data_IF_924714911842
#
_entry.id   IF_924714911842
#
_cell.length_a   1.000
_cell.length_b   1.000
_cell.length_c   1.000
_cell.angle_alpha   90.00
_cell.angle_beta   90.00
_cell.angle_gamma   90.00
#
_symmetry.space_group_name_H-M   'P 1'
#
loop_
_entity.id
_entity.type
_entity.pdbx_description
1 polymer ?
#
# COMPACT_ATOMS: atom_id res chain seq x y z
N UNK A 1 -7.60 -3.69 -23.91
CA UNK A 1 -7.93 -4.42 -22.94
C UNK A 1 -8.28 -3.42 -22.03
N UNK A 2 -9.53 -1.85 -22.02
CA UNK A 2 -9.37 -1.48 -20.89
C UNK A 2 -9.67 -2.20 -19.62
N UNK A 3 -8.79 -2.10 -18.51
CA UNK A 3 -8.44 -2.53 -17.16
C UNK A 3 -9.84 -2.13 -16.13
N UNK A 4 -10.22 -3.44 -16.01
CA UNK A 4 -11.68 -3.27 -14.15
C UNK A 4 -10.73 -1.75 -13.70
N UNK A 5 -11.64 -0.84 -13.59
CA UNK A 5 -11.33 0.51 -12.88
C UNK A 5 -11.20 -0.20 -11.46
N UNK A 6 -9.85 -0.18 -11.16
CA UNK A 6 -9.66 -0.74 -10.28
C UNK A 6 -10.09 0.75 -9.27
N UNK A 7 -11.04 0.26 -7.30
CA UNK A 7 -11.76 1.26 -7.14
C UNK A 7 -10.46 1.92 -6.18
N UNK A 8 -8.88 0.73 -5.96
CA UNK A 8 -8.24 1.12 -5.09
C UNK A 8 -6.93 0.64 -5.95
N UNK A 9 -6.06 1.84 -6.10
CA UNK A 9 -4.89 1.50 -6.58
C UNK A 9 -3.48 2.28 -5.25
N UNK A 10 -2.43 0.80 -5.60
CA UNK A 10 -1.48 1.25 -4.72
C UNK A 10 0.02 1.06 -5.85
N UNK A 11 1.53 2.31 -5.18
CA UNK A 11 1.90 2.33 -5.81
C UNK A 11 3.30 2.76 -4.76
N UNK A 12 4.23 2.32 -4.83
CA UNK A 12 5.71 2.77 -4.21
C UNK A 12 6.71 3.48 -4.75
N UNK A 13 7.12 4.43 -4.51
CA UNK A 13 8.39 5.06 -4.65
C UNK A 13 9.34 5.12 -4.24
N UNK A 14 10.58 5.18 -4.34
CA UNK A 14 11.51 5.97 -3.80
C UNK A 14 12.14 7.10 -4.49
N UNK A 15 12.33 7.87 -3.06
CA UNK A 15 13.19 9.10 -3.84
C UNK A 15 14.17 8.96 -4.35
N UNK A 16 14.43 9.96 -4.89
CA UNK A 16 15.51 10.09 -6.03
C UNK A 16 16.92 11.01 -4.84
N UNK A 17 17.89 10.46 -5.12
CA UNK A 17 19.02 11.08 -3.83
C UNK A 17 19.46 12.39 -4.26
N UNK A 18 19.38 13.48 -3.27
CA UNK A 18 19.79 14.76 -3.80
C UNK A 18 18.69 15.65 -4.17
N UNK A 19 17.63 15.13 -4.16
CA UNK A 19 16.91 16.00 -5.02
C UNK A 19 15.66 16.72 -4.23
N UNK A 20 15.14 16.51 -2.84
CA UNK A 20 14.32 17.36 -2.31
C UNK A 20 14.99 18.13 -1.48
N UNK A 21 15.01 19.68 -1.61
CA UNK A 21 15.39 20.35 -0.41
C UNK A 21 14.56 21.14 -0.11
N UNK A 22 12.95 21.04 -0.02
CA UNK A 22 11.76 21.33 0.36
C UNK A 22 10.93 20.63 0.17
N UNK A 23 9.23 20.32 0.62
CA UNK A 23 8.45 19.16 0.74
C UNK A 23 7.56 20.09 -0.17
N UNK A 24 7.29 21.03 -0.84
CA UNK A 24 6.56 22.13 -1.39
C UNK A 24 7.28 21.72 -3.18
N UNK A 25 8.56 21.41 -3.09
CA UNK A 25 8.71 21.01 -4.19
C UNK A 25 8.37 19.21 -4.65
N UNK A 26 8.41 18.76 -4.02
CA UNK A 26 8.28 17.38 -3.94
C UNK A 26 6.28 17.35 -4.52
N UNK A 27 5.67 17.88 -3.62
CA UNK A 27 4.29 18.09 -4.26
C UNK A 27 3.99 18.77 -5.59
N UNK A 28 4.89 19.56 -6.12
CA UNK A 28 4.86 20.66 -7.70
C UNK A 28 5.69 20.11 -7.99
N UNK A 29 5.99 18.76 -8.33
CA UNK A 29 7.00 18.18 -9.60
C UNK A 29 7.34 16.98 -9.45
N UNK A 30 6.15 15.97 -8.85
CA UNK A 30 6.75 14.51 -8.12
C UNK A 30 7.33 13.61 -9.10
N UNK A 31 7.21 13.46 -10.10
CA UNK A 31 8.14 12.80 -11.42
C UNK A 31 9.64 13.19 -11.39
N UNK A 32 9.58 14.28 -10.86
CA UNK A 32 11.17 14.67 -10.96
C UNK A 32 12.17 14.09 -9.65
N UNK A 33 11.60 13.75 -8.94
CA UNK A 33 11.73 13.36 -7.19
C UNK A 33 11.33 11.71 -7.21
N UNK A 34 10.70 11.68 -7.95
CA UNK A 34 10.23 9.95 -7.24
C UNK A 34 10.82 8.84 -8.68
N UNK A 35 10.89 7.82 -8.37
CA UNK A 35 11.02 6.57 -8.86
C UNK A 35 9.84 5.62 -8.74
N UNK A 36 8.95 4.90 -9.95
CA UNK A 36 8.75 3.39 -9.20
C UNK A 36 9.14 2.67 -8.90
N UNK A 37 9.10 1.68 -8.09
CA UNK A 37 9.29 0.49 -7.94
C UNK A 37 8.65 -0.35 -8.76
N UNK A 38 7.28 -0.02 -9.51
CA UNK A 38 6.79 -1.06 -10.32
C UNK A 38 6.97 -1.22 -11.45
N UNK A 39 6.84 0.59 -12.35
CA UNK A 39 7.69 0.75 -13.67
C UNK A 39 8.87 1.05 -14.01
N UNK A 40 9.70 1.18 -12.78
CA UNK A 40 11.29 1.36 -12.79
C UNK A 40 11.69 0.32 -12.20
N UNK A 41 11.73 -0.62 -12.26
CA UNK A 41 11.82 -1.88 -10.70
C UNK A 41 13.60 -1.63 -10.56
N UNK A 42 14.15 -1.60 -11.84
CA UNK A 42 16.00 -1.35 -11.54
C UNK A 42 16.42 -0.55 -11.43
N UNK A 43 15.68 1.07 -11.81
CA UNK A 43 16.22 2.18 -11.44
C UNK A 43 16.18 2.48 -10.22
N UNK A 44 15.05 1.69 -9.61
CA UNK A 44 14.32 2.17 -8.07
C UNK A 44 15.85 1.28 -7.36
N UNK A 45 15.73 0.01 -8.18
CA UNK A 45 17.09 -0.72 -6.94
C UNK A 45 18.20 0.05 -6.92
N UNK A 46 18.58 0.51 -8.41
CA UNK A 46 20.19 1.24 -8.06
C UNK A 46 20.03 2.36 -7.08
N UNK A 47 19.01 3.33 -6.77
CA UNK A 47 18.67 4.46 -5.81
C UNK A 47 18.85 3.92 -4.79
N UNK A 48 18.01 2.74 -4.39
CA UNK A 48 18.31 1.76 -3.22
C UNK A 48 19.69 1.76 -2.56
N UNK A 49 20.25 1.03 -3.68
CA UNK A 49 21.57 0.62 -3.12
C UNK A 49 22.61 1.64 -2.88
N UNK A 50 22.49 3.18 -4.05
CA UNK A 50 23.54 4.06 -4.00
C UNK A 50 23.62 5.01 -2.53
N UNK A 51 21.44 4.63 -1.82
CA UNK A 51 21.29 5.39 -0.40
C UNK A 51 21.88 4.74 0.36
N UNK A 52 22.33 3.15 0.25
CA UNK A 52 22.51 2.05 1.41
C UNK A 52 24.14 2.36 1.47
N UNK A 53 24.16 2.32 0.51
CA UNK A 53 25.62 3.38 0.96
C UNK A 53 26.47 4.40 1.65
N UNK A 54 25.52 5.13 1.79
CA UNK A 54 25.85 5.93 2.50
C UNK A 54 25.26 6.20 3.49
N UNK A 55 23.72 5.59 4.07
CA UNK A 55 22.86 5.52 5.00
C UNK A 55 22.62 4.48 5.58
N UNK A 56 22.38 4.15 6.57
CA UNK A 56 21.72 2.95 7.15
C UNK A 56 20.81 2.36 6.52
N UNK A 57 19.95 3.17 5.89
CA UNK A 57 18.52 2.83 5.31
C UNK A 57 18.56 3.22 3.81
N UNK A 58 17.98 2.23 2.74
CA UNK A 58 17.56 2.57 1.27
C UNK A 58 16.59 2.92 0.93
N UNK A 59 15.73 2.60 1.88
CA UNK A 59 14.33 2.46 0.79
C UNK A 59 13.25 4.02 1.13
N UNK A 60 13.99 5.02 1.71
CA UNK A 60 13.19 6.65 2.06
C UNK A 60 12.75 6.81 0.26
N UNK A 61 11.32 6.79 0.87
CA UNK A 61 10.44 7.39 -0.56
C UNK A 61 9.02 7.38 -0.13
N UNK A 62 7.81 6.91 -0.67
CA UNK A 62 6.65 7.30 -0.28
C UNK A 62 5.53 6.10 -0.89
N UNK A 63 4.52 5.85 -0.63
CA UNK A 63 3.70 4.56 -0.78
C UNK A 63 2.27 6.10 -0.84
N UNK A 64 1.66 5.68 -2.44
CA UNK A 64 0.48 6.14 -2.99
C UNK A 64 -0.07 5.16 -2.63
N UNK A 65 -1.63 5.33 -2.07
CA UNK A 65 -2.68 4.84 -1.95
C UNK A 65 -3.96 6.47 -2.68
N UNK A 66 -4.37 5.64 -3.77
CA UNK A 66 -5.41 6.07 -4.62
C UNK A 66 -6.75 5.36 -4.78
N UNK A 67 -7.67 5.74 -3.75
CA UNK A 67 -9.20 5.41 -3.76
C UNK A 67 -9.91 6.22 -4.83
N UNK A 68 -10.79 5.57 -5.56
CA UNK A 68 -10.78 6.18 -6.86
C UNK A 68 -9.99 7.35 -7.08
N UNK A 69 -10.59 8.49 -7.46
CA UNK A 69 -9.64 9.45 -7.91
C UNK A 69 -8.90 10.52 -6.53
N UNK A 70 -9.19 10.21 -5.07
CA UNK A 70 -8.66 10.77 -4.23
C UNK A 70 -7.33 9.98 -3.84
N UNK A 71 -5.93 11.00 -3.19
CA UNK A 71 -5.14 10.84 -2.92
C UNK A 71 -5.57 10.51 -1.39
N UNK A 72 -5.21 9.06 -0.79
CA UNK A 72 -5.18 8.39 0.80
C UNK A 72 -3.97 9.02 1.41
N UNK A 73 -2.97 9.03 0.68
CA UNK A 73 -1.34 9.32 1.65
C UNK A 73 -0.80 10.59 1.12
N UNK A 74 -0.78 11.87 1.82
CA UNK A 74 -0.35 12.73 1.27
C UNK A 74 1.42 12.71 0.47
N UNK A 75 1.50 12.88 -0.25
CA UNK A 75 2.98 12.97 -1.04
C UNK A 75 4.21 13.32 -0.14
N UNK A 76 3.53 14.79 1.07
CA UNK A 76 4.52 14.53 2.32
C UNK A 76 4.86 13.90 3.11
N UNK A 77 4.45 12.51 2.78
CA UNK A 77 4.46 11.20 3.97
C UNK A 77 5.56 10.57 3.54
N UNK A 78 6.68 11.26 3.12
CA UNK A 78 7.72 10.38 2.59
C UNK A 78 8.90 9.86 3.61
N UNK A 79 9.22 8.97 3.77
CA UNK A 79 10.05 8.12 4.82
C UNK A 79 10.55 7.18 4.48
N UNK A 80 11.01 5.68 5.43
CA UNK A 80 11.57 4.50 4.69
C UNK A 80 10.15 3.52 4.72
N UNK A 81 10.43 3.07 3.39
CA UNK A 81 9.25 2.31 3.11
C UNK A 81 8.90 1.26 3.32
N UNK A 82 10.08 0.90 3.79
CA UNK A 82 9.78 -0.86 5.03
C UNK A 82 8.53 -0.38 5.84
N UNK A 83 9.37 1.01 7.01
CA UNK A 83 8.36 1.05 8.25
C UNK A 83 6.81 1.72 7.71
N UNK A 84 6.57 2.36 6.54
CA UNK A 84 5.38 2.74 6.18
C UNK A 84 4.05 1.47 5.56
N UNK A 85 5.25 0.70 4.74
CA UNK A 85 4.32 -0.38 4.77
C UNK A 85 4.13 -1.46 5.81
N UNK A 86 4.67 -1.53 6.80
CA UNK A 86 4.30 -2.09 7.98
C UNK A 86 3.58 -1.58 9.11
N UNK A 87 3.40 -0.24 8.75
CA UNK A 87 2.45 0.37 9.36
C UNK A 87 0.77 0.36 9.34
N UNK A 88 1.07 0.37 7.84
CA UNK A 88 -0.30 0.30 6.98
C UNK A 88 -0.78 -1.18 7.13
N UNK A 89 0.22 -2.31 6.84
CA UNK A 89 -0.32 -3.45 7.84
C UNK A 89 -0.67 -4.05 9.25
N UNK A 90 -0.11 -2.69 9.75
CA UNK A 90 -0.46 -2.87 11.23
C UNK A 90 -2.10 -2.23 11.38
N UNK A 91 -2.51 -0.99 10.85
CA UNK A 91 -3.81 -0.53 10.49
C UNK A 91 -4.74 -1.70 10.28
N UNK A 92 -4.47 -2.47 8.80
CA UNK A 92 -5.68 -3.47 8.18
C UNK A 92 -5.35 -4.54 9.23
N UNK A 93 -4.92 -5.21 10.17
CA UNK A 93 -4.81 -6.03 10.78
C UNK A 93 -5.56 -5.73 12.18
N UNK A 94 -5.35 -5.01 12.79
CA UNK A 94 -5.61 -4.56 14.12
C UNK A 94 -7.64 -3.92 13.32
N UNK A 95 -7.52 -3.80 12.36
CA UNK A 95 -8.60 -3.58 11.78
C UNK A 95 -9.78 -4.84 11.36
N UNK A 96 -9.47 -5.65 10.74
CA UNK A 96 -9.62 -6.89 10.28
C UNK A 96 -9.96 -7.70 12.03
N UNK A 97 -9.10 -7.55 12.95
CA UNK A 97 -9.62 -8.19 13.94
C UNK A 97 -10.72 -7.33 15.30
N UNK A 98 -10.62 -6.37 15.07
CA UNK A 98 -11.31 -5.52 16.09
C UNK A 98 -12.57 -4.65 15.36
N UNK A 99 -12.67 -4.03 13.76
CA UNK A 99 -12.79 -2.77 14.00
C UNK A 99 -12.11 -1.61 13.56
N UNK A 100 -11.27 -1.90 14.65
CA UNK A 100 -10.32 -0.58 14.87
C UNK A 100 -8.44 -0.76 14.70
N UNK A 101 -7.58 -0.59 13.98
CA UNK A 101 -6.65 -0.21 13.59
C UNK A 101 -5.65 0.69 13.83
N UNK A 102 -4.32 0.69 14.04
CA UNK A 102 -3.45 1.94 13.91
C UNK A 102 -1.94 1.15 13.49
N UNK A 103 -1.57 2.12 12.60
CA UNK A 103 0.05 1.71 12.13
C UNK A 103 0.89 2.29 13.89
N UNK A 104 2.00 1.65 13.75
CA UNK A 104 2.92 1.97 15.21
C UNK A 104 3.87 3.04 14.34
N UNK A 105 3.87 3.61 13.20
CA UNK A 105 4.72 3.97 12.69
C UNK A 105 4.21 5.77 12.58
N UNK A 106 5.34 7.25 12.60
CA UNK A 106 4.92 8.16 12.46
C UNK A 106 5.10 8.81 10.59
N UNK A 107 4.07 9.42 10.17
CA UNK A 107 2.71 9.84 10.87
C UNK A 107 1.82 8.50 11.01
N UNK A 108 0.82 8.83 12.08
CA UNK A 108 -0.12 7.48 12.54
C UNK A 108 -1.05 6.94 11.09
N UNK A 109 -1.17 6.06 10.70
CA UNK A 109 -1.91 5.43 10.29
C UNK A 109 -3.54 4.67 10.65
N UNK A 110 -4.42 4.86 10.73
CA UNK A 110 -5.42 4.46 11.09
C UNK A 110 -6.33 3.75 10.47
N UNK A 111 -7.56 2.97 10.72
CA UNK A 111 -8.53 2.26 10.40
C UNK A 111 -9.79 2.30 11.07
N UNK A 112 -10.78 2.89 10.60
CA UNK A 112 -11.75 2.91 12.04
C UNK A 112 -13.07 2.60 11.39
N UNK A 113 -14.09 1.47 11.62
CA UNK A 113 -15.58 1.69 11.99
C UNK A 113 -15.53 0.01 11.42
N UNK A 114 -16.33 -0.65 10.25
CA UNK A 114 -16.69 -1.69 10.11
C UNK A 114 -16.69 -2.36 8.28
N UNK A 115 -16.63 -3.57 8.11
CA UNK A 115 -16.00 -3.64 7.12
C UNK A 115 -17.05 -3.77 5.52
N UNK A 116 -17.70 -2.54 5.82
CA UNK A 116 -18.51 -2.25 4.93
C UNK A 116 -18.65 -0.76 4.38
N UNK A 117 -18.18 -0.17 5.78
CA UNK A 117 -17.58 1.73 5.83
C UNK A 117 -16.61 2.01 6.52
N UNK A 118 -15.54 2.16 6.80
CA UNK A 118 -14.48 2.76 7.38
C UNK A 118 -13.86 3.90 6.96
N UNK A 119 -13.44 4.83 8.05
CA UNK A 119 -12.83 6.21 8.18
C UNK A 119 -11.32 6.06 8.09
N UNK A 120 -10.51 5.57 7.03
CA UNK A 120 -8.99 5.77 6.64
C UNK A 120 -8.67 7.01 7.00
N UNK A 121 -7.11 7.19 7.97
CA UNK A 121 -6.81 8.62 8.30
C UNK A 121 -5.07 8.01 8.01
N UNK A 122 -4.67 9.38 7.32
CA UNK A 122 -3.46 9.34 7.36
C UNK A 122 -3.21 10.89 7.71
N UNK A 123 -1.98 10.50 8.51
CA UNK A 123 -1.63 12.46 9.37
C UNK A 123 -2.51 13.53 9.20
N UNK A 124 -3.92 13.27 10.09
CA UNK A 124 -4.57 13.51 10.16
C UNK A 124 -5.82 14.66 9.44
N UNK A 125 -5.01 13.36 8.39
CA UNK A 125 -6.63 13.81 7.28
C UNK A 125 -7.02 12.16 7.42
N UNK A 126 -8.73 12.40 6.93
CA UNK A 126 -9.28 11.10 6.91
C UNK A 126 -10.39 11.45 5.49
N UNK A 127 -10.57 10.07 4.96
CA UNK A 127 -10.82 9.44 4.14
C UNK A 127 -12.39 8.72 4.64
N UNK A 128 -13.69 8.51 3.41
CA UNK A 128 -14.40 7.37 4.03
C UNK A 128 -14.09 6.50 2.58
N UNK A 129 -13.69 4.87 2.91
CA UNK A 129 -13.52 4.28 1.78
C UNK A 129 -14.44 3.03 2.57
N UNK A 130 -14.33 1.79 1.21
CA UNK A 130 -14.87 0.63 1.41
C UNK A 130 -13.64 -0.32 1.88
N UNK A 131 -13.76 -0.85 3.38
CA UNK A 131 -12.74 -1.82 3.57
C UNK A 131 -12.39 -3.20 2.54
N UNK A 132 -13.31 -3.48 2.00
CA UNK A 132 -13.38 -4.75 0.77
C UNK A 132 -12.77 -4.45 -0.53
N UNK A 133 -12.50 -3.05 -0.38
CA UNK A 133 -11.83 -1.88 -2.01
C UNK A 133 -10.49 -2.06 -1.17
N UNK A 134 -10.08 -1.28 -0.02
CA UNK A 134 -9.15 -0.76 0.34
C UNK A 134 -7.97 -1.41 0.60
N UNK A 135 -8.21 -2.64 1.65
CA UNK A 135 -7.61 -3.90 2.30
C UNK A 135 -6.84 -4.51 1.31
N UNK A 136 -7.61 -5.17 0.10
CA UNK A 136 -7.00 -6.29 -0.60
C UNK A 136 -6.05 -5.06 -1.72
N UNK A 137 -6.28 -3.95 -1.68
CA UNK A 137 -5.18 -3.28 -2.95
C UNK A 137 -4.10 -2.70 -1.52
N UNK A 138 -4.00 -2.47 -0.66
CA UNK A 138 -2.56 -2.19 0.70
C UNK A 138 -2.56 -3.95 0.69
N UNK A 139 -3.09 -5.06 0.91
CA UNK A 139 -1.85 -5.92 0.81
C UNK A 139 -1.29 -6.81 -0.68
N UNK A 140 -1.87 -6.01 -1.65
CA UNK A 140 -1.67 -6.86 -3.33
C UNK A 140 -0.75 -5.60 -3.15
N UNK A 141 -0.28 -4.59 -2.85
CA UNK A 141 0.89 -3.33 -3.25
C UNK A 141 1.77 -3.55 -1.79
N UNK A 142 1.61 -4.16 -0.82
CA UNK A 142 2.52 -4.66 0.03
C UNK A 142 3.55 -5.65 -0.13
N UNK A 143 2.49 -6.94 -1.12
CA UNK A 143 3.18 -7.92 -1.62
C UNK A 143 4.28 -7.44 -2.87
N UNK A 144 3.93 -6.74 -3.79
CA UNK A 144 5.07 -6.07 -4.76
C UNK A 144 6.14 -5.82 -4.16
N UNK A 145 5.63 -4.76 -3.46
CA UNK A 145 6.96 -4.33 -2.83
C UNK A 145 7.86 -5.06 -2.23
N UNK A 146 7.30 -6.05 -1.26
CA UNK A 146 8.47 -7.16 -0.54
C UNK A 146 9.19 -7.77 -1.40
N UNK A 147 7.84 -8.79 -2.48
CA UNK A 147 9.01 -9.31 -3.57
C UNK A 147 9.81 -8.39 -4.31
N UNK A 148 9.43 -6.93 -4.57
CA UNK A 148 10.50 -6.04 -5.08
C UNK A 148 11.66 -6.14 -4.43
N UNK A 149 11.84 -6.11 -3.16
CA UNK A 149 12.91 -5.68 -2.18
C UNK A 149 13.54 -7.46 -2.35
N UNK A 150 13.05 -8.81 -1.93
CA UNK A 150 13.22 -9.77 -2.43
C UNK A 150 14.42 -10.04 -3.71
N UNK A 151 13.39 -9.73 -4.86
CA UNK A 151 13.91 -9.52 -6.01
C UNK A 151 15.21 -8.73 -6.63
N UNK A 152 14.75 -7.09 -6.23
CA UNK A 152 15.94 -6.50 -6.67
C UNK A 152 16.88 -6.30 -5.60
N UNK A 153 16.54 -6.51 -4.18
CA UNK A 153 17.24 -5.97 -3.41
C UNK A 153 18.31 -6.87 -2.92
N UNK A 154 17.65 -8.24 -2.76
CA UNK A 154 18.53 -9.70 -1.66
C UNK A 154 17.66 -9.53 -0.68
N UNK A 155 17.02 -9.26 0.00
CA UNK A 155 16.69 -8.94 1.32
C UNK A 155 14.70 -9.70 1.52
N UNK A 156 14.93 -10.45 2.34
CA UNK A 156 13.76 -11.01 2.72
C UNK A 156 13.07 -11.33 4.28
N UNK A 157 11.51 -10.61 4.20
CA UNK A 157 10.66 -10.53 4.87
C UNK A 157 9.59 -11.69 5.08
N UNK A 158 9.91 -13.09 5.68
CA UNK A 158 9.13 -13.99 5.08
C UNK A 158 7.93 -13.66 6.44
N UNK A 159 8.15 -12.84 7.15
CA UNK A 159 7.13 -12.78 8.46
C UNK A 159 5.66 -11.71 7.55
N UNK A 160 6.26 -10.55 7.09
CA UNK A 160 5.08 -9.91 6.61
C UNK A 160 4.92 -10.58 5.72
N UNK A 161 5.14 -11.60 4.53
CA UNK A 161 4.79 -12.16 3.56
C UNK A 161 3.85 -13.48 4.13
N UNK A 162 4.00 -13.63 5.22
CA UNK A 162 3.03 -14.48 6.11
C UNK A 162 1.71 -13.98 6.46
N UNK A 163 1.98 -12.79 7.21
CA UNK A 163 1.16 -11.85 7.46
C UNK A 163 0.26 -10.99 6.36
N UNK A 164 0.62 -10.76 5.21
CA UNK A 164 -0.17 -10.92 3.56
C UNK A 164 -1.35 -11.91 3.67
N UNK A 165 -0.64 -13.20 3.51
CA UNK A 165 -0.99 -14.43 3.06
C UNK A 165 -2.41 -14.55 4.53
N UNK A 166 -1.91 -14.53 5.61
CA UNK A 166 -3.14 -14.16 6.51
C UNK A 166 -4.12 -13.75 6.97
N UNK A 167 -4.15 -12.25 6.69
CA UNK A 167 -4.98 -11.07 6.68
C UNK A 167 -5.71 -11.62 5.21
N UNK A 168 -4.87 -11.90 4.18
CA UNK A 168 -5.94 -12.22 2.92
C UNK A 168 -7.08 -13.29 3.04
N UNK A 169 -6.68 -14.57 4.00
CA UNK A 169 -7.71 -15.13 4.16
C UNK A 169 -8.43 -14.89 4.89
N UNK A 170 -8.20 -14.09 6.24
CA UNK A 170 -8.84 -13.04 7.06
C UNK A 170 -10.22 -12.50 6.27
N UNK A 171 -9.57 -11.48 5.35
CA UNK A 171 -10.67 -10.96 4.20
C UNK A 171 -11.45 -11.57 3.48
N UNK A 172 -11.39 -12.88 3.11
CA UNK A 172 -12.05 -13.66 2.60
C UNK A 172 -13.18 -14.28 3.02
N UNK A 173 -13.00 -14.31 4.51
CA UNK A 173 -14.03 -14.23 5.54
C UNK A 173 -15.38 -13.63 5.43
N UNK A 174 -14.88 -12.37 5.14
CA UNK A 174 -16.03 -11.22 4.84
C UNK A 174 -16.66 -11.34 3.26
N UNK A 175 -16.25 -12.01 2.63
CA UNK A 175 -16.95 -11.60 1.38
C UNK A 175 -17.88 -12.83 1.12
N UNK A 176 -18.91 -12.26 0.60
CA UNK A 176 -20.21 -13.12 0.47
C UNK A 176 -20.18 -14.44 -0.37
N UNK A 177 -19.82 -15.84 0.26
CA UNK A 177 -19.88 -16.58 -1.17
C UNK A 177 -20.49 -16.24 -2.22
N UNK A 178 -19.94 -15.97 -3.55
CA UNK A 178 -20.35 -15.99 -4.80
C UNK A 178 -21.32 -17.38 -4.86
N UNK A 179 -22.60 -16.96 -4.63
CA UNK A 179 -23.50 -18.45 -4.46
C UNK A 179 -23.54 -18.38 -6.54
N UNK A 180 -22.98 -20.08 -6.55
CA UNK A 180 -23.15 -20.59 -8.03
C UNK A 180 -24.27 -20.57 -8.60
N UNK A 181 -24.37 -19.49 -9.16
CA UNK A 181 -26.27 -19.15 -9.86
C UNK A 181 -25.81 -20.30 -10.66
N UNK A 182 -26.59 -21.74 -10.41
CA UNK A 182 -26.81 -22.73 -11.49
C UNK A 182 -27.93 -22.03 -12.69
N UNK A 183 -27.83 -21.49 -13.68
CA UNK A 183 -28.45 -21.15 -14.36
C UNK A 183 -29.02 -22.31 -15.52
N UNK A 184 -30.18 -22.94 -15.33
CA UNK A 184 -30.56 -23.29 -16.82
C UNK A 184 -30.90 -24.96 -16.67
N UNK A 185 -32.30 -25.73 -16.87
CA UNK A 185 -32.79 -25.72 -17.96
C UNK A 185 -34.24 -25.55 -17.83
N UNK A 186 -34.88 -25.83 -19.20
CA UNK A 186 -36.24 -25.16 -19.11
C UNK A 186 -37.59 -26.37 -19.28
N UNK A 187 -38.13 -25.97 -18.46
CA UNK A 187 -39.93 -26.94 -18.66
C UNK A 187 -40.11 -26.98 -20.41
N UNK A 188 -40.16 -28.32 -20.40
CA UNK A 188 -41.45 -29.01 -21.09
C UNK A 188 -42.92 -29.22 -21.02
#
# INVERSE_FOLDING_TARGET
MKGQDQACETETFLLIPHTVTALAELAAGPDQYLVSVDAEPKGAAKIWFDRAARNPFGGAGCVHIRYFEEQLIPLELWDDTVGIWDALLDAMEGFLATGVGRGNFSPEFSLVGSIHAASFSAHGVSHQVDPLELIPAVLDGAQRYFSWIENMVGRSYPEIIERIQTMTVSLNSFSPTRAVTKESHPRA
#
